data_IF_236422032755
#
_entry.id   IF_236422032755
#
_cell.length_a   1.000
_cell.length_b   1.000
_cell.length_c   1.000
_cell.angle_alpha   90.00
_cell.angle_beta   90.00
_cell.angle_gamma   90.00
#
_symmetry.space_group_name_H-M   'P 1'
#
loop_
_entity.id
_entity.type
_entity.pdbx_description
1 polymer ?
#
# COMPACT_ATOMS: atom_id res chain seq x y z
N UNK A 1 -4.76 0.09 -5.51
CA UNK A 1 -5.42 1.05 -4.94
C UNK A 1 -6.41 0.03 -3.50
N UNK A 2 -6.24 0.67 -2.47
CA UNK A 2 -7.42 -0.43 -1.42
C UNK A 2 -8.76 -0.09 -1.59
N UNK A 3 -9.45 -1.35 -1.45
CA UNK A 3 -11.07 -1.16 -1.14
C UNK A 3 -11.91 -0.27 -0.34
N UNK A 4 -11.29 0.40 0.91
CA UNK A 4 -11.66 1.31 1.26
C UNK A 4 -11.43 2.37 0.91
N UNK A 5 -10.47 2.85 0.05
CA UNK A 5 -10.84 4.38 -0.32
C UNK A 5 -11.24 4.38 -1.92
N UNK A 6 -11.88 2.92 -2.82
CA UNK A 6 -12.62 3.00 -3.40
C UNK A 6 -14.19 3.75 -3.00
N UNK A 7 -14.34 2.60 -1.79
CA UNK A 7 -15.61 3.20 -1.36
C UNK A 7 -16.10 4.29 -1.14
N UNK A 8 -15.36 5.02 -0.31
CA UNK A 8 -14.75 6.34 0.13
C UNK A 8 -15.39 7.61 -0.88
N UNK A 9 -14.40 7.58 -1.98
CA UNK A 9 -14.72 7.81 -2.81
C UNK A 9 -15.79 8.00 -3.92
N UNK A 10 -16.13 6.75 -3.84
CA UNK A 10 -17.35 6.78 -5.09
C UNK A 10 -18.76 6.76 -3.85
N UNK A 11 -18.61 7.08 -2.42
CA UNK A 11 -19.73 7.73 -1.97
C UNK A 11 -19.65 8.68 -1.54
N UNK A 12 -18.63 9.21 -1.66
CA UNK A 12 -18.30 11.21 -1.64
C UNK A 12 -18.77 11.70 -3.41
N UNK A 13 -18.34 11.47 -4.47
CA UNK A 13 -18.39 11.60 -5.44
C UNK A 13 -19.05 10.90 -6.76
N UNK A 14 -20.38 10.31 -6.82
CA UNK A 14 -21.09 9.19 -7.03
C UNK A 14 -21.23 9.89 -8.56
N UNK A 15 -20.67 10.53 -9.17
CA UNK A 15 -20.16 10.51 -10.97
C UNK A 15 -18.97 10.56 -11.43
N UNK A 16 -17.89 10.78 -10.20
CA UNK A 16 -16.42 10.11 -10.45
C UNK A 16 -16.61 8.61 -11.33
N UNK A 17 -15.31 8.71 -12.26
CA UNK A 17 -15.69 7.34 -12.41
C UNK A 17 -13.57 7.10 -12.34
N UNK A 18 -13.42 5.91 -11.65
CA UNK A 18 -12.55 5.35 -10.95
C UNK A 18 -11.80 4.40 -12.22
N UNK A 19 -10.67 4.82 -12.39
CA UNK A 19 -9.99 3.83 -13.35
C UNK A 19 -8.76 3.60 -12.50
N UNK A 20 -8.19 2.24 -11.81
CA UNK A 20 -7.10 1.76 -11.21
C UNK A 20 -6.98 0.41 -11.62
N UNK A 21 -5.49 -0.03 -12.23
CA UNK A 21 -4.97 -1.37 -12.27
C UNK A 21 -4.58 -2.62 -11.69
N UNK A 22 -4.94 -1.94 -10.08
CA UNK A 22 -5.07 -3.54 -9.23
C UNK A 22 -6.24 -2.44 -7.93
N UNK A 23 -6.56 -3.54 -7.46
CA UNK A 23 -7.52 -3.01 -6.04
C UNK A 23 -6.98 -4.59 -5.10
N UNK A 24 -6.34 -3.67 -3.56
CA UNK A 24 -5.79 -4.60 -2.78
C UNK A 24 -7.04 -4.35 -1.29
N UNK A 25 -6.87 -5.66 -0.42
CA UNK A 25 -7.77 -5.74 0.31
C UNK A 25 -7.77 -4.75 1.32
N UNK A 26 -6.44 -4.32 1.84
CA UNK A 26 -6.44 -3.66 3.71
C UNK A 26 -5.62 -3.05 3.40
N UNK A 27 -5.72 -2.20 4.34
CA UNK A 27 -4.62 -0.88 4.81
C UNK A 27 -4.35 -1.41 5.74
N UNK A 28 -3.13 -0.97 6.35
CA UNK A 28 -2.23 -1.17 7.70
C UNK A 28 -2.88 -0.01 9.08
N UNK A 29 -1.97 -0.24 10.00
CA UNK A 29 -2.28 0.79 10.62
C UNK A 29 -1.55 2.05 10.52
N UNK A 30 -0.43 1.93 9.61
CA UNK A 30 0.23 3.13 9.36
C UNK A 30 -0.10 3.85 7.52
N UNK A 31 -1.54 3.51 7.62
CA UNK A 31 -2.00 3.47 6.27
C UNK A 31 -1.36 3.24 4.70
N UNK A 32 -1.12 1.90 5.17
CA UNK A 32 -0.27 1.74 3.79
C UNK A 32 -0.91 0.41 3.25
N UNK A 33 -1.22 0.32 1.48
CA UNK A 33 -1.83 -0.59 1.39
C UNK A 33 -0.80 -2.02 1.29
N UNK A 34 -1.66 -3.16 1.33
CA UNK A 34 -1.18 -4.56 1.57
C UNK A 34 -2.11 -5.22 1.17
N UNK A 35 -0.92 -6.33 0.02
CA UNK A 35 -0.11 -6.45 -0.24
C UNK A 35 0.87 -4.69 -0.78
N UNK A 36 0.13 -4.04 -1.66
CA UNK A 36 0.83 -2.81 -2.19
C UNK A 36 1.86 -3.25 -2.90
N UNK A 37 2.89 -2.01 -3.04
CA UNK A 37 4.11 -1.74 -3.31
C UNK A 37 4.90 -0.56 -2.75
N UNK A 38 4.44 -0.66 -1.25
CA UNK A 38 5.04 0.56 -0.51
C UNK A 38 4.96 2.03 -1.02
N UNK A 39 5.98 2.83 -0.86
CA UNK A 39 6.04 3.84 -0.69
C UNK A 39 6.49 4.18 -2.36
N UNK A 40 5.33 4.40 -3.24
CA UNK A 40 5.43 4.77 -5.16
C UNK A 40 6.60 5.31 -5.13
N UNK A 41 6.19 7.31 -4.36
CA UNK A 41 7.06 8.18 -4.73
C UNK A 41 8.63 7.58 -4.74
N UNK A 42 9.25 7.47 -3.14
CA UNK A 42 10.16 6.87 -3.10
C UNK A 42 10.91 6.08 -4.39
N UNK A 43 10.60 4.92 -4.64
CA UNK A 43 10.32 3.90 -5.31
C UNK A 43 10.79 4.31 -6.54
N UNK A 44 9.93 5.43 -7.07
CA UNK A 44 9.51 5.57 -8.66
C UNK A 44 10.55 6.66 -8.82
N UNK A 45 11.13 7.93 -7.68
CA UNK A 45 12.01 8.79 -7.76
C UNK A 45 13.14 8.64 -7.32
N UNK A 46 13.48 7.61 -6.45
CA UNK A 46 14.49 7.17 -6.02
C UNK A 46 15.21 8.08 -4.76
N UNK A 47 14.17 7.96 -4.25
CA UNK A 47 14.42 9.00 -2.93
C UNK A 47 14.09 8.20 -1.81
N UNK A 48 14.10 6.80 -1.57
CA UNK A 48 14.46 5.99 -0.69
C UNK A 48 15.56 6.31 0.09
N UNK A 49 15.73 6.48 1.34
CA UNK A 49 16.52 6.87 2.23
C UNK A 49 17.42 5.18 2.01
N UNK A 50 18.74 4.92 2.55
CA UNK A 50 19.50 3.92 2.54
C UNK A 50 19.20 3.58 3.84
N UNK A 51 18.26 2.67 3.96
CA UNK A 51 17.80 1.61 4.84
C UNK A 51 18.96 1.42 5.76
N UNK A 52 18.52 1.34 6.49
CA UNK A 52 19.03 0.96 8.18
C UNK A 52 18.78 -0.61 7.67
N UNK A 53 19.11 -1.47 7.60
CA UNK A 53 19.33 -2.63 6.93
C UNK A 53 18.66 -3.34 8.53
N UNK A 54 17.52 -3.51 8.85
CA UNK A 54 17.26 -4.32 10.07
C UNK A 54 15.93 -5.07 9.18
N UNK A 55 16.60 -6.31 8.75
CA UNK A 55 16.05 -8.08 8.39
C UNK A 55 15.74 -7.99 9.97
N UNK A 56 14.44 -7.86 10.26
CA UNK A 56 13.61 -8.79 10.87
C UNK A 56 13.37 -10.15 10.69
N UNK A 57 14.80 -10.86 10.30
CA UNK A 57 14.54 -12.41 10.16
C UNK A 57 13.05 -13.11 10.81
N UNK A 58 12.14 -12.56 10.52
CA UNK A 58 10.86 -13.69 10.93
C UNK A 58 10.84 -14.80 9.97
N UNK A 59 11.80 -15.56 10.01
CA UNK A 59 11.99 -16.84 9.68
C UNK A 59 11.67 -17.46 11.05
N UNK A 60 10.61 -17.82 11.76
CA UNK A 60 10.11 -18.46 12.81
C UNK A 60 10.27 -20.28 12.09
N UNK A 61 11.68 -20.50 12.44
CA UNK A 61 11.76 -22.18 12.39
C UNK A 61 11.10 -22.58 12.91
N UNK A 62 10.14 -23.44 12.69
CA UNK A 62 9.56 -24.66 13.66
C UNK A 62 9.86 -26.23 13.63
N UNK A 63 10.57 -25.48 14.53
CA UNK A 63 11.65 -27.24 15.46
C UNK A 63 9.79 -27.42 16.22
#
# INVERSE_FOLDING_TARGET
MAEMGVHSVAYAFPRVRIITTAVDKRVNQEFHIIPGIGNFGDRFFGTDAPSDWHESDDFSMDY
#
